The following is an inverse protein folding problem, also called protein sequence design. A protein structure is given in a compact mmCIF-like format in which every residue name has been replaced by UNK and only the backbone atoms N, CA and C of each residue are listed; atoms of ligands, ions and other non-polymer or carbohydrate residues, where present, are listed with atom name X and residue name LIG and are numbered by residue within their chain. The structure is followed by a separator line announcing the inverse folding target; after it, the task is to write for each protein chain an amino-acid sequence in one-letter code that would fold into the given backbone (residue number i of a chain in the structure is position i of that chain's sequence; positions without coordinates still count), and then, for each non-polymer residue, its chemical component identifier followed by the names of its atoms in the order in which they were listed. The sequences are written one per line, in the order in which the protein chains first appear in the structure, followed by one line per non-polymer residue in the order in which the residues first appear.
data_IF_413008618455
#
_entry.id   IF_413008618455
#
_cell.length_a   1.000
_cell.length_b   1.000
_cell.length_c   1.000
_cell.angle_alpha   90.00
_cell.angle_beta   90.00
_cell.angle_gamma   90.00
#
_symmetry.space_group_name_H-M   'P 1'
#
loop_
_entity.id
_entity.type
_entity.pdbx_description
1 polymer ?
#
# COMPACT_ATOMS: atom_id res chain seq x y z
N UNK A 1 38.17 14.40 -18.37
CA UNK A 1 38.23 13.23 -17.52
C UNK A 1 37.12 13.66 -16.20
N UNK A 2 36.14 13.48 -16.79
CA UNK A 2 35.24 13.52 -15.59
C UNK A 2 34.85 12.82 -14.34
N UNK A 3 35.25 13.17 -13.07
CA UNK A 3 35.32 11.78 -12.13
C UNK A 3 34.18 11.11 -12.35
N UNK A 4 33.85 9.91 -12.46
CA UNK A 4 32.52 9.22 -11.74
C UNK A 4 32.68 9.56 -10.79
N UNK A 5 32.04 10.15 -9.55
CA UNK A 5 31.51 10.04 -8.36
C UNK A 5 30.66 8.59 -8.21
N UNK A 6 31.33 7.62 -7.99
CA UNK A 6 31.12 6.36 -6.93
C UNK A 6 30.55 6.49 -5.75
N UNK A 7 29.22 7.25 -5.89
CA UNK A 7 27.99 7.03 -4.60
C UNK A 7 28.42 5.70 -4.08
N UNK A 8 29.16 5.73 -2.88
CA UNK A 8 28.82 3.99 -2.45
C UNK A 8 27.21 3.74 -2.74
N UNK A 9 26.55 2.98 -2.61
CA UNK A 9 24.99 2.12 -2.49
C UNK A 9 24.50 2.47 -1.23
N UNK A 10 24.12 3.62 -0.90
CA UNK A 10 23.27 3.36 0.66
C UNK A 10 23.20 2.43 0.81
N UNK A 11 22.96 2.34 2.50
CA UNK A 11 22.97 0.62 2.76
C UNK A 11 21.15 0.80 2.75
N UNK A 12 20.18 -0.10 2.14
CA UNK A 12 18.85 -0.27 1.96
C UNK A 12 18.70 -0.84 3.18
N UNK A 13 17.92 -0.18 3.72
CA UNK A 13 16.91 -0.20 5.37
C UNK A 13 15.94 -1.50 4.53
N UNK A 14 16.34 -2.81 5.56
CA UNK A 14 15.30 -3.62 5.41
C UNK A 14 14.23 -3.64 6.52
N UNK A 15 13.04 -4.41 5.81
CA UNK A 15 11.81 -3.87 6.62
C UNK A 15 11.73 -4.76 8.13
N UNK A 16 11.33 -4.48 8.93
CA UNK A 16 10.95 -5.37 10.14
C UNK A 16 9.66 -6.68 9.73
N UNK A 17 10.29 -7.86 9.30
CA UNK A 17 9.38 -8.90 8.74
C UNK A 17 7.95 -9.20 9.84
N UNK A 18 7.73 -7.89 11.00
CA UNK A 18 6.69 -8.40 11.82
C UNK A 18 5.18 -7.46 11.22
N UNK A 19 6.20 -6.50 10.46
CA UNK A 19 5.73 -5.08 10.16
C UNK A 19 5.36 -5.10 9.20
N UNK A 20 6.31 -5.84 8.40
CA UNK A 20 5.79 -6.21 6.95
C UNK A 20 4.49 -6.82 6.62
N UNK A 21 4.36 -8.13 7.34
CA UNK A 21 3.61 -9.01 7.14
C UNK A 21 2.14 -8.52 7.57
N UNK A 22 2.31 -7.39 8.57
CA UNK A 22 1.00 -7.01 8.82
C UNK A 22 0.87 -6.17 8.22
N UNK A 23 1.67 -5.28 7.80
CA UNK A 23 0.84 -4.13 6.39
C UNK A 23 0.34 -5.25 5.29
N UNK A 24 1.01 -5.85 4.84
CA UNK A 24 0.45 -6.79 3.73
C UNK A 24 -0.98 -7.55 3.89
N UNK A 25 -1.12 -7.97 5.47
CA UNK A 25 -1.96 -8.68 5.27
C UNK A 25 -3.33 -8.58 5.73
N UNK A 26 -3.71 -6.90 6.34
CA UNK A 26 -3.70 -5.59 6.68
C UNK A 26 -4.53 -5.54 5.05
N UNK A 27 -3.86 -5.10 3.90
CA UNK A 27 -4.54 -4.58 2.86
C UNK A 27 -5.12 -5.56 2.40
N UNK A 28 -4.44 -7.27 2.50
CA UNK A 28 -5.24 -8.21 1.45
C UNK A 28 -6.64 -8.95 1.92
N UNK A 29 -6.53 -8.06 2.91
CA UNK A 29 -8.07 -8.35 3.49
C UNK A 29 -9.81 -8.20 2.38
N UNK A 30 -9.08 -6.95 1.61
CA UNK A 30 -10.04 -6.14 1.11
C UNK A 30 -9.69 -7.31 -0.57
N UNK A 31 -10.66 -7.05 -1.28
CA UNK A 31 -10.53 -7.76 -2.35
C UNK A 31 -11.00 -6.32 -3.56
N UNK A 32 -9.49 -5.92 -3.56
CA UNK A 32 -9.74 -4.66 -4.57
C UNK A 32 -10.11 -4.67 -6.18
N UNK A 33 -10.09 -6.05 -6.60
CA UNK A 33 -10.14 -6.26 -7.79
C UNK A 33 -11.26 -6.35 -7.99
N UNK A 34 -12.14 -6.87 -7.26
CA UNK A 34 -13.67 -7.25 -7.15
C UNK A 34 -14.30 -6.06 -6.81
N UNK A 35 -14.00 -4.86 -6.22
CA UNK A 35 -13.99 -3.51 -6.31
C UNK A 35 -13.87 -2.66 -7.33
N UNK A 36 -13.02 -3.42 -8.10
CA UNK A 36 -12.53 -2.03 -9.02
C UNK A 36 -13.38 -2.50 -10.27
N UNK A 37 -13.98 -3.99 -10.16
CA UNK A 37 -14.69 -4.18 -11.23
C UNK A 37 -16.45 -3.46 -10.83
N UNK A 38 -16.39 -3.54 -9.48
CA UNK A 38 -17.67 -3.21 -9.61
C UNK A 38 -18.07 -1.30 -9.94
N UNK A 39 -17.26 -0.87 -8.90
CA UNK A 39 -16.99 0.49 -9.41
C UNK A 39 -17.06 1.10 -11.17
N UNK A 40 -15.95 0.21 -11.82
CA UNK A 40 -16.06 0.42 -13.51
C UNK A 40 -17.23 0.03 -14.13
N UNK A 41 -17.59 -0.90 -13.64
CA UNK A 41 -19.11 -1.00 -14.12
C UNK A 41 -21.24 -0.77 -14.28
N UNK A 42 -20.20 0.70 -13.57
CA UNK A 42 -20.66 1.90 -13.25
C UNK A 42 -21.09 3.26 -15.09
N UNK A 43 -19.90 2.73 -15.30
CA UNK A 43 -19.40 3.67 -16.63
C UNK A 43 -19.26 2.84 -17.54
N UNK A 44 -19.76 1.56 -17.29
CA UNK A 44 -20.15 0.94 -18.90
C UNK A 44 -18.59 0.30 -19.54
N UNK A 45 -17.40 0.46 -19.42
CA UNK A 45 -16.46 -0.27 -20.51
C UNK A 45 -15.84 -1.62 -19.61
N UNK A 46 -15.95 -2.87 -20.14
CA UNK A 46 -15.62 -4.26 -20.07
C UNK A 46 -14.27 -4.25 -19.89
N UNK A 47 -13.40 -4.32 -18.70
CA UNK A 47 -12.43 -4.99 -18.37
C UNK A 47 -11.74 -5.88 -18.89
N UNK A 48 -10.97 -5.99 -19.88
CA UNK A 48 -9.82 -7.04 -21.05
C UNK A 48 -9.63 -7.64 -19.55
N UNK A 49 -9.82 -9.12 -19.48
CA UNK A 49 -9.33 -10.07 -17.86
C UNK A 49 -7.74 -9.93 -17.95
N UNK A 50 -6.80 -9.16 -18.47
CA UNK A 50 -5.49 -8.97 -18.19
C UNK A 50 -5.02 -8.34 -17.01
N UNK A 51 -5.77 -8.93 -16.02
CA UNK A 51 -6.11 -8.26 -14.83
C UNK A 51 -5.03 -7.60 -14.01
N UNK A 52 -4.81 -6.01 -13.86
CA UNK A 52 -3.90 -5.49 -12.15
C UNK A 52 -3.04 -4.67 -13.31
N UNK A 53 -2.90 -4.12 -14.68
CA UNK A 53 -2.01 -3.15 -15.31
C UNK A 53 -3.06 -2.41 -15.54
N UNK A 54 -4.43 -2.70 -15.82
CA UNK A 54 -5.29 -1.47 -16.07
C UNK A 54 -5.42 -0.95 -14.75
N UNK A 55 -6.36 -1.75 -13.80
CA UNK A 55 -6.55 -0.89 -12.85
C UNK A 55 -6.05 -0.03 -11.97
N UNK A 56 -4.87 -0.28 -12.15
CA UNK A 56 -4.02 0.99 -11.54
C UNK A 56 -3.45 2.38 -12.53
N UNK A 57 -3.54 1.87 -14.00
CA UNK A 57 -3.45 3.16 -14.85
C UNK A 57 -4.60 3.55 -15.18
N UNK A 58 -6.19 3.30 -14.66
CA UNK A 58 -7.46 3.51 -15.24
C UNK A 58 -7.93 4.01 -13.56
N UNK A 59 -7.15 4.12 -12.38
CA UNK A 59 -7.56 5.14 -11.24
C UNK A 59 -7.03 6.45 -11.51
N UNK A 60 -7.66 7.14 -11.94
CA UNK A 60 -6.81 9.04 -12.10
C UNK A 60 -6.55 9.23 -10.52
N UNK A 61 -7.03 8.80 -9.45
CA UNK A 61 -7.21 9.17 -7.94
C UNK A 61 -6.23 8.81 -7.38
N UNK A 62 -5.01 6.99 -7.93
CA UNK A 62 -4.14 6.41 -7.14
C UNK A 62 -2.32 7.29 -7.81
N UNK A 63 -2.60 7.50 -8.54
CA UNK A 63 -1.39 8.94 -8.71
C UNK A 63 -1.77 9.99 -7.84
N UNK A 64 -2.86 10.44 -7.98
CA UNK A 64 -3.38 11.70 -7.44
C UNK A 64 -2.94 11.47 -6.09
N UNK A 65 -3.44 10.64 -5.17
CA UNK A 65 -3.25 10.21 -4.36
C UNK A 65 -1.88 9.82 -3.50
N UNK A 66 -1.38 9.51 -4.12
CA UNK A 66 0.13 9.21 -3.98
C UNK A 66 1.18 10.39 -3.92
N UNK A 67 0.08 11.26 -4.68
CA UNK A 67 0.90 12.43 -4.84
C UNK A 67 0.37 13.71 -3.58
N UNK A 68 -0.34 13.40 -3.35
CA UNK A 68 -1.33 14.47 -2.15
C UNK A 68 -2.18 13.45 -1.39
N UNK A 69 -1.89 12.87 -0.86
CA UNK A 69 -2.49 11.85 0.14
C UNK A 69 -3.94 12.61 0.48
N UNK A 70 -5.20 12.22 0.27
CA UNK A 70 -6.41 13.03 1.31
C UNK A 70 -6.84 11.69 2.02
N UNK A 71 -7.07 11.65 3.34
CA UNK A 71 -7.44 10.58 4.31
C UNK A 71 -9.13 11.08 4.57
N UNK A 72 -9.58 11.93 3.90
CA UNK A 72 -11.02 12.07 4.03
C UNK A 72 -11.56 11.33 3.36
N UNK A 73 -11.17 10.77 2.42
CA UNK A 73 -11.86 9.72 1.44
C UNK A 73 -12.51 8.79 2.10
N UNK A 74 -14.02 7.66 1.46
CA UNK A 74 -14.52 6.86 2.45
C UNK A 74 -13.54 5.81 2.59
N UNK A 75 -13.82 5.07 3.36
CA UNK A 75 -13.25 3.81 4.19
C UNK A 75 -12.59 3.04 2.99
N UNK A 76 -13.74 2.53 1.99
CA UNK A 76 -13.43 1.81 0.73
C UNK A 76 -12.53 1.69 0.12
N UNK A 77 -12.21 3.17 -0.12
CA UNK A 77 -11.17 3.94 -1.22
C UNK A 77 -10.01 4.23 -0.61
N UNK A 78 -10.15 4.45 0.61
CA UNK A 78 -8.55 4.03 1.38
C UNK A 78 -8.13 2.75 1.22
N UNK A 79 -8.71 1.87 1.45
CA UNK A 79 -8.84 0.41 1.76
C UNK A 79 -8.14 -0.06 -0.09
N UNK A 80 -9.12 0.50 -0.90
CA UNK A 80 -8.26 0.28 -2.35
C UNK A 80 -6.60 0.91 -2.30
N UNK A 81 -6.62 1.94 -2.14
CA UNK A 81 -5.29 2.54 -2.25
C UNK A 81 -4.05 1.89 -1.45
N UNK A 82 -4.84 1.32 -0.15
CA UNK A 82 -3.83 0.36 0.88
C UNK A 82 -3.22 -0.68 0.18
N UNK A 83 -5.26 -1.26 -0.66
CA UNK A 83 -4.56 -2.74 -1.62
C UNK A 83 -3.52 -2.53 -3.06
N UNK A 84 -3.52 -1.35 -3.21
CA UNK A 84 -2.87 -0.95 -4.79
C UNK A 84 -1.20 -0.52 -4.51
N UNK A 85 -1.25 0.05 -3.28
CA UNK A 85 -0.01 0.00 -2.79
C UNK A 85 1.03 -1.35 -2.56
N UNK A 86 -0.18 -2.30 -1.89
CA UNK A 86 0.27 -3.66 -1.53
C UNK A 86 0.65 -3.90 -2.94
N UNK A 87 0.07 -3.70 -4.25
CA UNK A 87 0.23 -4.83 -5.43
C UNK A 87 1.54 -4.13 -6.09
N UNK A 88 1.56 -2.50 -6.45
CA UNK A 88 2.79 -2.16 -6.72
C UNK A 88 3.67 -2.44 -6.25
N UNK A 89 4.58 -3.02 -4.90
CA UNK A 89 5.27 -3.32 -3.81
C UNK A 89 5.64 -4.69 -4.49
N UNK A 90 4.68 -5.50 -4.35
CA UNK A 90 4.94 -6.93 -4.73
C UNK A 90 5.23 -7.30 -6.67
N UNK A 91 5.25 -6.39 -7.36
CA UNK A 91 5.32 -6.24 -8.80
C UNK A 91 6.84 -5.75 -9.15
N UNK A 92 6.99 -4.58 -8.48
CA UNK A 92 8.51 -4.22 -8.68
C UNK A 92 9.55 -4.57 -7.58
N UNK A 93 9.19 -5.22 -6.76
CA UNK A 93 9.94 -5.16 -5.65
C UNK A 93 10.57 -3.97 -5.23
N UNK A 94 10.60 -3.05 -5.23
CA UNK A 94 10.46 -1.52 -5.34
C UNK A 94 10.24 -0.34 -4.23
N UNK A 95 9.70 -0.96 -3.11
CA UNK A 95 8.88 -0.24 -2.53
C UNK A 95 9.53 0.04 -1.24
N UNK A 96 11.15 0.75 -1.43
CA UNK A 96 12.34 0.96 -0.45
C UNK A 96 11.67 1.27 1.52
N UNK A 97 12.09 0.80 2.29
CA UNK A 97 11.47 0.68 3.44
C UNK A 97 11.29 2.18 3.72
N UNK A 98 11.64 3.18 3.81
CA UNK A 98 12.02 4.29 3.35
C UNK A 98 11.61 5.55 2.75
N UNK A 99 10.92 5.09 1.52
CA UNK A 99 10.62 5.88 0.75
C UNK A 99 9.39 6.56 0.94
N UNK A 100 8.63 7.69 0.28
CA UNK A 100 7.48 8.42 0.46
C UNK A 100 6.25 7.70 0.58
N UNK A 101 6.51 6.49 -0.65
CA UNK A 101 5.22 5.44 -0.70
C UNK A 101 5.29 4.63 0.51
N UNK A 102 6.37 3.76 1.12
CA UNK A 102 6.49 3.29 2.17
C UNK A 102 5.52 4.16 3.38
N UNK A 103 5.66 5.33 3.25
CA UNK A 103 5.11 6.15 4.34
C UNK A 103 3.68 6.37 4.45
N UNK A 104 3.09 6.74 2.95
CA UNK A 104 2.21 6.01 2.95
C UNK A 104 1.16 5.05 3.56
N UNK A 105 1.97 3.96 3.26
CA UNK A 105 1.83 2.69 3.25
C UNK A 105 1.50 2.37 4.59
N UNK A 106 2.36 2.75 5.40
CA UNK A 106 2.09 2.52 7.16
C UNK A 106 1.24 3.34 7.52
N UNK A 107 0.47 4.48 6.82
CA UNK A 107 -0.65 5.56 7.71
C UNK A 107 -1.84 4.88 7.27
N UNK A 108 -1.46 4.66 6.07
CA UNK A 108 -2.93 3.59 5.75
C UNK A 108 -3.47 2.23 6.40
N UNK A 109 -1.96 2.07 6.88
CA UNK A 109 -2.49 0.41 8.04
C UNK A 109 -2.82 1.47 9.47
N UNK A 110 -2.08 2.40 9.94
CA UNK A 110 -2.90 2.71 11.08
C UNK A 110 -4.11 3.58 10.88
N UNK A 111 -4.85 3.76 10.16
CA UNK A 111 -6.02 4.30 9.76
C UNK A 111 -7.11 2.81 9.42
N UNK A 112 -6.77 1.94 9.04
CA UNK A 112 -7.45 0.96 8.43
C UNK A 112 -7.15 -0.47 9.01
N UNK A 113 -6.46 -0.83 10.09
CA UNK A 113 -6.27 -2.14 10.07
C UNK A 113 -7.27 -2.66 11.70
N UNK A 114 -8.00 -1.52 12.36
CA UNK A 114 -9.06 -1.61 13.00
C UNK A 114 -10.23 -1.31 12.06
N UNK A 115 -10.41 -1.12 11.04
CA UNK A 115 -11.58 -0.97 9.95
C UNK A 115 -12.62 -2.16 9.58
N UNK A 116 -13.76 -2.55 9.62
CA UNK A 116 -14.02 -3.26 8.52
C UNK A 116 -14.05 -3.34 7.37
N UNK A 117 -14.35 -4.65 7.18
CA UNK A 117 -13.82 -4.94 5.77
C UNK A 117 -15.46 -5.30 4.95
N UNK A 118 -15.86 -4.38 4.26
CA UNK A 118 -17.50 -4.82 3.39
C UNK A 118 -17.08 -6.01 3.48
N UNK A 119 -18.59 -6.53 3.29
CA UNK A 119 -18.60 -8.21 3.16
C UNK A 119 -18.11 -8.92 1.38
N UNK A 120 -18.98 -8.23 1.00
CA UNK A 120 -18.37 -7.69 -0.62
C UNK A 120 -17.49 -7.48 -1.34
N UNK A 121 -16.37 -6.94 -0.23
CA UNK A 121 -15.11 -6.72 -1.24
C UNK A 121 -14.38 -7.67 -0.12
N UNK A 122 -14.68 -8.38 0.86
CA UNK A 122 -13.90 -9.16 1.70
C UNK A 122 -13.28 -10.38 0.77
N UNK A 123 -12.01 -10.44 1.00
CA UNK A 123 -11.09 -11.84 0.75
C UNK A 123 -11.37 -12.31 1.61
N UNK A 124 -12.55 -13.82 1.64
CA UNK A 124 -12.18 -14.75 2.85
C UNK A 124 -11.10 -15.25 3.44
N UNK A 125 -10.00 -15.50 2.32
CA UNK A 125 -8.91 -16.61 2.90
C UNK A 125 -7.78 -15.61 3.67
N UNK A 126 -7.71 -14.12 3.25
CA UNK A 126 -7.30 -13.31 4.25
C UNK A 126 -7.86 -12.50 5.31
N UNK A 127 -8.79 -12.19 4.89
CA UNK A 127 -9.89 -12.12 6.24
C UNK A 127 -9.63 -12.99 7.71
N UNK A 128 -9.93 -14.12 7.52
CA UNK A 128 -9.53 -15.32 8.28
C UNK A 128 -8.24 -15.39 8.74
N UNK A 129 -7.22 -14.78 8.20
CA UNK A 129 -5.65 -14.65 8.43
C UNK A 129 -5.52 -14.40 9.62
N UNK A 130 -6.17 -12.63 8.94
CA UNK A 130 -5.93 -11.54 10.04
C UNK A 130 -7.00 -11.79 11.33
N UNK A 131 -7.77 -12.20 10.97
CA UNK A 131 -8.68 -12.29 12.34
C UNK A 131 -8.29 -13.22 13.50
N UNK A 132 -7.61 -14.52 13.02
CA UNK A 132 -6.80 -15.53 13.60
C UNK A 132 -5.30 -15.54 14.27
N UNK A 133 -4.51 -14.50 13.46
CA UNK A 133 -3.08 -14.32 13.30
C UNK A 133 -2.75 -12.74 14.02
N UNK A 134 -3.83 -11.97 13.27
CA UNK A 134 -3.20 -10.27 13.81
C UNK A 134 -4.09 -9.72 14.58
N UNK A 135 -5.25 -9.73 14.34
CA UNK A 135 -6.47 -9.02 15.17
C UNK A 135 -6.25 -9.63 16.72
N UNK A 136 -5.69 -10.43 17.50
CA UNK A 136 -5.39 -10.82 18.27
C UNK A 136 -4.64 -9.85 19.37
N UNK A 137 -3.50 -9.76 18.33
CA UNK A 137 -1.91 -8.82 18.79
C UNK A 137 -2.03 -7.41 18.29
N UNK A 138 -3.28 -6.83 17.82
CA UNK A 138 -3.31 -5.76 16.64
C UNK A 138 -2.75 -4.57 17.44
N UNK A 139 -2.60 -4.17 19.04
CA UNK A 139 -2.16 -3.27 19.57
C UNK A 139 -0.60 -3.84 19.44
N UNK A 140 0.06 -4.63 19.84
CA UNK A 140 1.71 -4.40 19.14
C UNK A 140 2.16 -4.04 17.86
N UNK A 141 1.23 -4.92 16.67
CA UNK A 141 1.28 -3.86 15.66
C UNK A 141 1.48 -2.80 15.26
N UNK A 142 0.16 -2.25 15.53
CA UNK A 142 0.45 -0.77 15.54
C UNK A 142 1.23 0.19 16.62
N UNK A 143 2.12 -0.49 17.48
CA UNK A 143 3.61 -0.22 18.18
C UNK A 143 4.38 -0.17 17.56
N UNK A 144 4.49 -1.49 16.65
CA UNK A 144 5.34 -1.70 15.54
C UNK A 144 5.82 -0.51 14.58
N UNK A 145 4.50 -0.53 14.13
CA UNK A 145 4.01 0.40 12.57
C UNK A 145 4.81 2.02 13.67
N UNK A 146 3.79 2.67 14.56
CA UNK A 146 4.22 3.79 14.92
C UNK A 146 5.73 4.01 15.50
N UNK A 147 6.50 3.15 15.90
CA UNK A 147 7.71 2.77 16.47
C UNK A 147 8.97 3.28 14.61
N UNK A 148 8.29 2.08 13.64
CA UNK A 148 8.64 2.34 12.48
C UNK A 148 8.80 4.18 12.02
N UNK A 149 7.41 4.36 12.27
CA UNK A 149 7.50 5.78 11.18
C UNK A 149 8.02 6.98 12.18
N UNK A 150 8.76 7.21 13.37
CA UNK A 150 9.36 7.79 14.12
C UNK A 150 11.01 7.71 14.39
N UNK A 151 11.21 6.57 13.60
CA UNK A 151 12.61 6.05 13.72
C UNK A 151 13.27 5.95 12.40
N UNK A 152 12.54 5.90 11.07
CA UNK A 152 12.39 5.89 9.43
C UNK A 152 12.88 7.46 9.10
N UNK A 153 14.05 8.04 8.56
CA UNK A 153 14.15 9.18 8.02
C UNK A 153 13.36 8.88 6.46
N UNK A 154 12.10 9.06 5.93
CA UNK A 154 11.69 8.78 4.64
C UNK A 154 12.33 9.94 3.81
N UNK A 155 12.48 9.27 2.69
CA UNK A 155 12.38 10.35 1.42
C UNK A 155 11.31 11.04 0.82
N UNK A 156 11.36 12.40 0.51
CA UNK A 156 10.62 13.09 0.15
C UNK A 156 10.03 12.80 -1.13
N UNK A 157 8.64 12.91 -1.10
CA UNK A 157 8.11 12.92 -2.83
C UNK A 157 8.91 13.52 -3.90
N UNK A 158 9.34 14.32 -4.28
CA UNK A 158 10.08 14.56 -5.12
C UNK A 158 10.89 13.31 -5.36
N UNK A 159 12.10 13.14 -4.45
CA UNK A 159 13.02 12.13 -5.15
C UNK A 159 12.44 11.03 -5.03
N UNK A 160 11.11 10.53 -4.41
CA UNK A 160 10.33 9.52 -4.71
C UNK A 160 9.57 9.51 -6.13
N UNK A 161 9.49 10.29 -6.81
CA UNK A 161 9.11 10.56 -8.05
C UNK A 161 9.85 10.53 -9.04
N UNK A 162 11.34 10.80 -8.78
CA UNK A 162 12.65 10.67 -9.41
C UNK A 162 12.85 9.17 -9.92
N UNK A 163 12.61 8.24 -8.88
CA UNK A 163 12.61 6.80 -9.28
C UNK A 163 11.88 6.01 -9.74
N UNK A 164 10.85 6.75 -10.45
CA UNK A 164 9.55 6.28 -11.45
C UNK A 164 9.68 6.09 -12.25
N UNK A 165 11.06 6.90 -12.90
CA UNK A 165 10.70 7.29 -14.62
C UNK A 165 11.81 6.33 -15.50
#
# INVERSE_FOLDING_TARGET
MEELDCEEPRPRLQWDSRELNALMSCALRFDGYQWFEDKQRVDNEPIDHKGAQFVISSIPSFDEFLNEPNYDLPVSELQAMHFLLQRAWFRNDSLETNSFGSKIFRELFLLLCREPVDPVYRDTSFNDTWERQYLPDLDEYEEIVRNSMNTIEFTSKELWQKDRI
#
